data_IF_256090819462
#
_entry.id   IF_256090819462
#
_cell.length_a   1.000
_cell.length_b   1.000
_cell.length_c   1.000
_cell.angle_alpha   90.00
_cell.angle_beta   90.00
_cell.angle_gamma   90.00
#
_symmetry.space_group_name_H-M   'P 1'
#
loop_
_entity.id
_entity.type
_entity.pdbx_description
1 polymer ?
#
# COMPACT_ATOMS: atom_id res chain seq x y z
N UNK A 1 -3.31 5.50 45.31
CA UNK A 1 -2.28 7.10 45.97
C UNK A 1 -2.50 7.67 47.59
N UNK A 2 -1.79 7.24 48.27
CA UNK A 2 -1.36 7.11 49.72
C UNK A 2 -0.01 7.65 50.54
N UNK A 3 0.54 6.89 50.12
CA UNK A 3 1.83 6.49 51.12
C UNK A 3 3.04 7.93 51.02
N UNK A 4 3.02 8.47 49.34
CA UNK A 4 3.79 9.23 49.11
C UNK A 4 3.13 11.16 49.36
N UNK A 5 1.93 11.27 49.22
CA UNK A 5 1.71 12.37 50.29
C UNK A 5 1.80 12.17 51.52
N UNK A 6 1.51 11.18 52.59
CA UNK A 6 1.66 10.87 53.44
C UNK A 6 3.40 11.45 54.09
N UNK A 7 4.08 10.62 53.33
CA UNK A 7 5.82 11.27 53.29
C UNK A 7 6.03 12.48 53.31
N UNK A 8 5.45 13.29 51.94
CA UNK A 8 5.74 14.21 51.75
C UNK A 8 4.99 15.66 52.92
N UNK A 9 3.95 14.92 53.52
CA UNK A 9 3.20 15.57 54.79
C UNK A 9 4.47 15.85 56.15
N UNK A 10 4.40 14.50 56.31
CA UNK A 10 5.46 14.06 57.55
C UNK A 10 6.76 14.99 57.16
N UNK A 11 7.56 15.35 55.96
CA UNK A 11 8.57 16.10 55.82
C UNK A 11 8.33 17.27 55.89
N UNK A 12 7.67 17.66 55.63
CA UNK A 12 7.08 19.11 56.36
C UNK A 12 6.48 19.53 57.34
N UNK A 13 6.10 18.33 57.90
CA UNK A 13 5.75 18.83 59.46
C UNK A 13 7.06 18.69 59.92
N UNK A 14 7.98 17.70 59.68
CA UNK A 14 9.14 17.67 60.33
C UNK A 14 10.01 19.13 59.92
N UNK A 15 10.38 19.64 58.67
CA UNK A 15 10.60 20.90 58.58
C UNK A 15 10.58 21.99 59.42
N UNK A 16 9.00 22.27 59.05
CA UNK A 16 8.41 22.82 60.35
C UNK A 16 8.84 23.32 61.89
N UNK A 17 8.81 21.62 62.14
CA UNK A 17 9.01 21.74 63.77
C UNK A 17 10.55 22.17 63.88
N UNK A 18 11.65 21.59 62.74
CA UNK A 18 12.79 22.02 62.81
C UNK A 18 13.40 23.21 62.99
N UNK A 19 12.54 23.80 61.75
CA UNK A 19 12.58 25.58 61.93
C UNK A 19 11.87 26.40 63.02
N UNK A 20 10.72 25.39 63.88
CA UNK A 20 10.42 25.93 64.73
C UNK A 20 11.47 26.01 66.00
N UNK A 21 11.93 25.03 66.61
CA UNK A 21 12.88 24.76 67.68
C UNK A 21 13.93 25.38 67.15
N UNK A 22 14.30 26.04 66.03
CA UNK A 22 16.07 26.62 66.05
C UNK A 22 15.63 28.34 66.15
N UNK A 23 14.84 28.93 66.38
CA UNK A 23 14.65 30.58 66.02
C UNK A 23 14.10 31.31 66.95
N UNK A 24 15.36 31.90 67.39
CA UNK A 24 15.24 33.53 67.93
C UNK A 24 14.69 33.86 66.39
N UNK A 25 14.08 34.20 65.34
CA UNK A 25 13.92 34.44 63.83
C UNK A 25 12.58 35.38 64.12
N UNK A 26 12.65 36.65 63.74
CA UNK A 26 11.71 37.66 63.61
C UNK A 26 10.36 37.50 62.76
N UNK A 27 9.33 37.76 62.98
CA UNK A 27 7.96 37.38 62.70
C UNK A 27 8.20 37.21 60.71
N UNK A 28 8.74 38.58 60.53
CA UNK A 28 8.89 38.85 59.25
C UNK A 28 9.70 37.68 58.18
N UNK A 29 10.39 37.65 59.13
CA UNK A 29 11.31 36.27 58.44
C UNK A 29 10.89 34.48 58.33
N UNK A 30 9.90 34.19 59.24
CA UNK A 30 8.83 33.12 58.99
C UNK A 30 8.32 33.37 58.13
N UNK A 31 7.79 34.75 58.07
CA UNK A 31 6.83 34.49 57.10
C UNK A 31 7.41 34.48 55.35
N UNK A 32 8.58 34.81 55.31
CA UNK A 32 9.55 34.48 53.96
C UNK A 32 9.78 33.11 53.79
N UNK A 33 10.26 32.64 55.14
CA UNK A 33 10.38 31.06 55.02
C UNK A 33 9.16 30.64 54.73
N UNK A 34 8.16 30.57 55.00
CA UNK A 34 6.78 29.91 54.73
C UNK A 34 6.21 29.86 53.55
N UNK A 35 6.47 31.22 52.95
CA UNK A 35 6.29 31.56 51.41
C UNK A 35 7.34 30.80 50.67
N UNK A 36 8.75 30.61 51.16
CA UNK A 36 9.39 29.47 49.84
C UNK A 36 8.90 28.56 50.10
N UNK A 37 8.71 27.66 50.90
CA UNK A 37 8.15 26.38 51.43
C UNK A 37 6.92 26.13 50.41
N UNK A 38 5.96 27.42 50.27
CA UNK A 38 4.79 26.93 49.54
C UNK A 38 5.15 27.15 47.84
N UNK A 39 6.17 27.96 47.49
CA UNK A 39 6.49 27.92 46.27
C UNK A 39 7.15 26.44 45.65
N UNK A 40 8.35 26.10 46.40
CA UNK A 40 8.82 24.75 46.61
C UNK A 40 7.56 23.38 46.22
N UNK A 41 6.87 23.35 47.30
CA UNK A 41 5.72 22.47 47.80
C UNK A 41 4.88 22.81 45.81
N UNK A 42 4.25 23.83 45.08
CA UNK A 42 3.93 23.96 44.28
C UNK A 42 4.88 23.69 42.89
N UNK A 43 6.61 23.66 43.11
CA UNK A 43 7.35 23.01 42.03
C UNK A 43 7.11 21.22 42.16
N UNK A 44 7.27 20.89 43.33
CA UNK A 44 6.99 19.80 43.28
C UNK A 44 6.06 19.05 43.23
N UNK A 45 4.78 19.63 43.17
CA UNK A 45 3.86 18.64 42.82
C UNK A 45 3.15 18.79 41.49
N UNK A 46 4.11 19.74 40.97
CA UNK A 46 4.00 20.24 39.07
C UNK A 46 4.92 19.11 38.63
N UNK A 47 6.21 18.98 39.33
CA UNK A 47 6.97 18.13 38.73
C UNK A 47 6.18 16.40 39.17
N UNK A 48 5.79 16.42 40.03
CA UNK A 48 4.71 14.79 39.85
C UNK A 48 4.11 14.62 38.78
N UNK A 49 3.26 15.26 38.66
CA UNK A 49 2.31 15.41 37.49
C UNK A 49 3.35 15.43 35.83
N UNK A 50 3.58 15.91 35.97
CA UNK A 50 4.45 15.88 34.84
C UNK A 50 5.62 14.66 34.50
N UNK A 51 6.20 14.18 35.37
CA UNK A 51 6.50 12.64 35.83
C UNK A 51 6.51 12.01 34.62
N UNK A 52 5.19 11.60 34.67
CA UNK A 52 4.89 10.54 34.31
C UNK A 52 4.90 10.74 32.07
N UNK A 53 4.88 12.16 32.15
CA UNK A 53 4.97 12.29 30.66
C UNK A 53 6.14 12.84 30.42
N UNK A 54 7.36 12.97 31.27
CA UNK A 54 8.81 13.05 31.11
C UNK A 54 9.49 11.77 30.91
N UNK A 55 8.89 10.49 31.75
CA UNK A 55 9.49 9.82 32.02
C UNK A 55 8.91 8.56 30.30
N UNK A 56 8.07 9.21 29.58
CA UNK A 56 7.83 8.64 28.14
C UNK A 56 8.73 9.04 26.96
N UNK A 57 9.58 10.28 27.21
CA UNK A 57 10.27 10.82 26.68
C UNK A 57 11.82 10.49 27.30
N UNK A 58 11.92 10.11 28.25
CA UNK A 58 13.79 9.72 29.12
C UNK A 58 13.91 8.05 28.50
N UNK A 59 12.79 7.07 28.97
CA UNK A 59 12.56 5.59 28.95
C UNK A 59 12.15 5.37 27.93
N UNK A 60 12.48 5.30 26.45
CA UNK A 60 12.21 4.12 25.37
C UNK A 60 12.04 2.60 26.21
N UNK A 61 11.21 2.05 26.36
CA UNK A 61 10.72 0.26 26.73
C UNK A 61 12.40 -0.07 26.47
N UNK A 62 12.70 -0.30 27.38
CA UNK A 62 13.72 -1.62 27.54
C UNK A 62 13.04 -2.27 28.94
N UNK A 63 12.30 -3.30 28.96
CA UNK A 63 11.76 -3.93 29.81
C UNK A 63 12.83 -5.34 29.60
N UNK A 64 13.92 -5.31 29.70
CA UNK A 64 14.53 -6.65 29.82
C UNK A 64 13.96 -7.70 31.32
N UNK A 65 12.83 -8.36 30.75
CA UNK A 65 12.22 -9.52 31.76
C UNK A 65 13.76 -10.86 31.69
N UNK A 66 14.28 -11.19 33.16
CA UNK A 66 15.27 -11.64 33.53
C UNK A 66 14.95 -13.00 32.22
N UNK A 67 15.79 -13.35 31.64
CA UNK A 67 15.97 -14.29 30.63
C UNK A 67 16.20 -16.00 31.57
N UNK A 68 14.57 -16.38 30.80
CA UNK A 68 14.80 -18.22 31.07
C UNK A 68 15.23 -18.68 29.91
N UNK A 69 16.14 -19.69 30.27
CA UNK A 69 16.44 -20.38 28.67
C UNK A 69 15.30 -20.95 27.78
N UNK A 70 14.16 -20.94 28.08
CA UNK A 70 13.04 -21.50 27.44
C UNK A 70 12.76 -20.22 26.32
N UNK A 71 12.59 -18.53 26.68
CA UNK A 71 12.53 -17.65 25.74
C UNK A 71 13.53 -17.41 24.91
N UNK A 72 15.01 -17.84 25.31
CA UNK A 72 16.39 -17.87 24.28
C UNK A 72 16.05 -18.83 23.30
N UNK A 73 15.49 -19.95 23.78
CA UNK A 73 15.29 -21.08 22.67
C UNK A 73 14.15 -20.77 21.47
N UNK A 74 13.20 -20.32 22.19
CA UNK A 74 11.97 -19.83 21.21
C UNK A 74 12.35 -18.60 20.50
N UNK A 75 13.02 -17.49 20.85
CA UNK A 75 13.66 -16.62 19.95
C UNK A 75 14.79 -16.80 19.10
N UNK A 76 15.68 -18.03 19.24
CA UNK A 76 16.32 -18.43 17.80
C UNK A 76 15.25 -19.37 16.90
N UNK A 77 14.45 -20.21 17.74
CA UNK A 77 13.57 -20.40 16.40
C UNK A 77 12.49 -19.61 15.44
N UNK A 78 12.08 -18.73 16.50
CA UNK A 78 11.85 -17.11 15.49
C UNK A 78 12.73 -16.90 14.51
N UNK A 79 14.04 -16.51 15.10
CA UNK A 79 14.96 -15.96 13.82
C UNK A 79 15.53 -17.05 12.24
N UNK A 80 15.33 -18.50 13.33
CA UNK A 80 15.92 -19.38 11.79
C UNK A 80 15.27 -19.90 11.07
N UNK A 81 13.30 -19.48 11.92
CA UNK A 81 11.97 -19.05 10.40
C UNK A 81 11.97 -18.19 10.00
N UNK A 82 12.60 -16.86 10.32
CA UNK A 82 12.53 -15.88 9.47
C UNK A 82 13.89 -16.02 8.46
N UNK A 83 14.69 -16.44 9.00
CA UNK A 83 16.09 -16.41 7.63
C UNK A 83 15.60 -17.73 6.45
N UNK A 84 14.70 -18.53 7.17
CA UNK A 84 14.34 -19.65 5.96
C UNK A 84 13.81 -18.91 5.02
N UNK A 85 12.50 -18.21 5.54
CA UNK A 85 11.80 -17.24 4.61
C UNK A 85 12.85 -16.21 3.71
N UNK A 86 13.38 -15.59 4.53
CA UNK A 86 13.90 -14.73 3.74
C UNK A 86 15.19 -15.70 2.94
N UNK A 87 16.11 -16.39 2.79
CA UNK A 87 16.76 -17.25 2.28
C UNK A 87 15.41 -18.01 0.70
N UNK A 88 14.36 -18.71 1.61
CA UNK A 88 13.43 -18.70 -0.20
C UNK A 88 12.36 -17.45 -0.64
N UNK A 89 12.91 -16.43 -0.11
CA UNK A 89 12.43 -14.88 -1.30
C UNK A 89 13.37 -14.64 -2.12
N UNK A 90 15.30 -14.66 -1.34
CA UNK A 90 15.78 -14.80 -2.10
C UNK A 90 16.33 -15.20 -3.64
N UNK A 91 15.93 -17.04 -3.08
CA UNK A 91 16.22 -17.95 -4.42
C UNK A 91 15.03 -17.52 -5.17
N UNK A 92 14.06 -17.26 -5.02
CA UNK A 92 12.99 -17.17 -5.87
C UNK A 92 13.14 -15.77 -6.86
N UNK A 93 13.79 -14.74 -6.27
CA UNK A 93 14.28 -13.77 -6.50
C UNK A 93 15.25 -13.79 -7.71
N UNK A 94 16.65 -14.53 -7.36
CA UNK A 94 17.28 -15.26 -8.30
C UNK A 94 16.64 -16.00 -8.93
N UNK A 95 16.24 -16.98 -8.91
CA UNK A 95 15.48 -17.68 -9.90
C UNK A 95 14.72 -16.68 -11.45
N UNK A 96 13.62 -16.14 -10.90
CA UNK A 96 13.28 -15.11 -11.89
C UNK A 96 14.12 -14.28 -12.72
N UNK A 97 15.50 -13.71 -12.08
CA UNK A 97 16.53 -12.84 -12.38
C UNK A 97 16.62 -13.64 -13.63
N UNK A 98 17.25 -15.31 -13.49
CA UNK A 98 17.97 -15.69 -14.36
C UNK A 98 17.07 -16.59 -15.54
N UNK A 99 15.79 -16.88 -15.11
CA UNK A 99 14.77 -17.69 -16.23
C UNK A 99 14.09 -16.86 -16.66
N UNK A 100 13.73 -15.41 -16.24
CA UNK A 100 12.28 -14.51 -17.01
C UNK A 100 13.60 -13.38 -17.41
N UNK A 101 14.54 -12.93 -16.61
CA UNK A 101 15.21 -11.68 -17.13
C UNK A 101 16.06 -11.89 -17.88
N UNK A 102 17.04 -12.23 -17.70
CA UNK A 102 18.40 -12.55 -18.47
C UNK A 102 17.83 -13.22 -19.73
N UNK A 103 16.81 -13.81 -20.42
CA UNK A 103 16.77 -14.28 -21.65
C UNK A 103 15.43 -13.24 -21.94
N UNK A 104 15.14 -12.43 -22.13
CA UNK A 104 14.03 -11.51 -22.25
C UNK A 104 15.13 -10.38 -22.96
N UNK A 105 16.21 -10.10 -22.24
CA UNK A 105 17.67 -8.92 -22.43
C UNK A 105 18.45 -9.99 -23.72
N UNK A 106 19.07 -10.97 -23.56
CA UNK A 106 19.56 -11.81 -24.29
C UNK A 106 18.61 -11.79 -25.45
N UNK A 107 17.48 -12.43 -26.06
CA UNK A 107 16.70 -11.99 -27.42
C UNK A 107 16.55 -10.79 -27.47
N UNK A 108 16.73 -9.80 -26.91
CA UNK A 108 16.65 -8.22 -27.47
C UNK A 108 18.05 -7.89 -27.67
N UNK A 109 19.03 -8.88 -27.48
CA UNK A 109 20.28 -8.08 -27.82
C UNK A 109 20.59 -8.47 -29.00
N UNK A 110 20.25 -10.16 -29.18
CA UNK A 110 20.12 -10.98 -30.42
C UNK A 110 19.46 -10.23 -31.62
N UNK A 111 18.41 -9.55 -31.18
CA UNK A 111 17.51 -8.81 -32.23
C UNK A 111 18.19 -7.90 -32.91
N UNK A 112 18.60 -7.14 -32.24
CA UNK A 112 19.74 -6.14 -32.25
C UNK A 112 20.53 -5.98 -33.03
N UNK A 113 21.33 -6.79 -32.53
CA UNK A 113 22.64 -7.55 -33.37
C UNK A 113 22.23 -7.95 -34.80
N UNK A 114 21.20 -9.00 -34.58
CA UNK A 114 20.80 -9.45 -36.11
C UNK A 114 20.33 -8.25 -37.04
N UNK A 115 19.63 -7.19 -36.30
CA UNK A 115 19.48 -5.95 -37.41
C UNK A 115 20.25 -5.41 -37.45
N UNK A 116 21.50 -5.11 -36.68
CA UNK A 116 23.03 -4.45 -37.17
C UNK A 116 23.44 -5.09 -38.71
N UNK A 117 23.69 -6.60 -38.39
CA UNK A 117 24.27 -7.41 -38.96
C UNK A 117 23.29 -7.68 -40.60
N UNK A 118 22.17 -7.48 -40.29
CA UNK A 118 20.90 -7.19 -42.03
C UNK A 118 20.99 -5.25 -41.99
N UNK A 119 21.91 -4.33 -41.61
CA UNK A 119 21.71 -2.94 -42.25
C UNK A 119 23.55 -3.29 -42.60
N UNK A 120 24.70 -4.04 -41.56
CA UNK A 120 25.91 -3.73 -42.12
C UNK A 120 26.67 -4.38 -42.40
N UNK A 121 25.83 -6.24 -42.72
CA UNK A 121 26.92 -7.08 -43.14
C UNK A 121 26.62 -7.80 -44.53
N UNK A 122 27.83 -8.08 -45.50
CA UNK A 122 28.00 -8.18 -46.39
C UNK A 122 27.20 -9.48 -47.16
N UNK A 123 25.77 -9.43 -46.54
CA UNK A 123 24.77 -10.63 -47.30
C UNK A 123 24.07 -9.78 -47.79
N UNK A 124 24.38 -8.26 -48.17
CA UNK A 124 23.53 -7.64 -49.20
C UNK A 124 24.76 -7.06 -50.47
N UNK A 125 26.35 -7.82 -50.07
CA UNK A 125 27.04 -7.64 -51.27
C UNK A 125 27.41 -9.22 -51.76
N UNK A 126 27.20 -10.04 -51.28
CA UNK A 126 27.42 -11.56 -51.55
C UNK A 126 26.02 -12.19 -52.31
N UNK A 127 24.67 -11.39 -51.97
CA UNK A 127 23.60 -12.01 -53.12
C UNK A 127 24.30 -11.87 -54.27
N UNK A 128 24.17 -12.64 -55.32
CA UNK A 128 24.40 -12.66 -56.75
C UNK A 128 23.71 -11.20 -57.26
N UNK A 129 24.52 -9.88 -57.58
CA UNK A 129 23.69 -8.69 -58.04
C UNK A 129 23.24 -9.29 -59.22
N UNK A 130 21.61 -9.16 -59.59
CA UNK A 130 20.90 -9.03 -60.50
C UNK A 130 21.23 -7.58 -61.55
N UNK A 131 21.76 -7.70 -62.63
CA UNK A 131 22.36 -6.75 -63.48
C UNK A 131 20.82 -5.85 -63.65
N UNK A 132 20.48 -4.70 -62.98
CA UNK A 132 19.34 -3.62 -63.12
C UNK A 132 19.73 -3.19 -64.25
N UNK A 133 19.18 -3.51 -65.97
CA UNK A 133 19.39 -3.23 -67.16
C UNK A 133 19.51 -4.17 -67.98
N UNK A 134 19.71 -5.13 -67.82
CA UNK A 134 19.83 -6.13 -68.95
C UNK A 134 18.41 -6.92 -69.33
N UNK A 135 17.99 -6.95 -70.32
CA UNK A 135 17.26 -7.41 -70.96
C UNK A 135 16.49 -8.28 -70.52
N UNK A 136 14.42 -7.87 -70.29
CA UNK A 136 13.37 -8.48 -70.21
C UNK A 136 13.06 -9.68 -70.70
N UNK A 137 14.04 -11.12 -70.92
CA UNK A 137 13.72 -12.30 -71.61
C UNK A 137 13.46 -13.24 -70.39
N UNK A 138 12.75 -14.24 -69.95
CA UNK A 138 13.08 -15.47 -69.44
C UNK A 138 12.90 -15.89 -68.13
N UNK A 139 11.62 -15.25 -67.84
CA UNK A 139 10.63 -16.21 -66.88
C UNK A 139 9.18 -16.17 -66.49
N UNK A 140 8.70 -16.77 -68.03
CA UNK A 140 6.76 -16.77 -67.64
C UNK A 140 6.67 -18.20 -66.97
N UNK A 141 6.45 -17.87 -65.81
CA UNK A 141 5.69 -18.72 -65.21
C UNK A 141 4.52 -18.36 -64.70
N UNK A 142 3.59 -18.43 -65.61
CA UNK A 142 1.74 -18.18 -64.71
C UNK A 142 1.82 -16.86 -64.03
N UNK A 143 1.27 -15.84 -64.87
CA UNK A 143 0.23 -14.81 -63.91
C UNK A 143 -0.29 -13.95 -65.07
N UNK A 144 -1.66 -14.12 -65.65
CA UNK A 144 -2.70 -13.20 -66.28
C UNK A 144 -1.71 -11.54 -66.72
N UNK A 145 -1.63 -11.76 -68.37
CA UNK A 145 -1.24 -10.90 -69.16
C UNK A 145 -2.25 -9.37 -68.69
N UNK A 146 -1.39 -8.09 -68.70
CA UNK A 146 -2.05 -6.87 -68.23
C UNK A 146 -2.86 -6.38 -66.91
N UNK A 147 -1.69 -6.47 -65.81
CA UNK A 147 -1.62 -5.88 -64.91
C UNK A 147 -0.68 -4.60 -64.47
N UNK A 148 -1.08 -3.51 -64.94
CA UNK A 148 0.11 -2.24 -64.40
C UNK A 148 0.52 -2.78 -63.12
N UNK A 149 2.20 -2.34 -63.26
CA UNK A 149 2.98 -2.71 -61.56
C UNK A 149 2.26 -2.31 -60.28
N UNK A 150 1.41 -1.17 -60.81
CA UNK A 150 0.64 -1.02 -59.41
C UNK A 150 -0.24 -1.72 -59.01
N UNK A 151 -1.40 -2.26 -59.74
CA UNK A 151 -2.04 -3.48 -59.35
C UNK A 151 -1.17 -4.76 -58.51
N UNK A 152 -0.22 -4.98 -59.54
CA UNK A 152 0.57 -6.28 -58.86
C UNK A 152 0.72 -6.15 -57.42
N UNK A 153 1.67 -4.81 -56.84
CA UNK A 153 1.85 -4.48 -55.75
C UNK A 153 0.85 -4.27 -54.65
N UNK A 154 -0.32 -3.84 -55.09
CA UNK A 154 -1.49 -3.84 -54.65
C UNK A 154 -1.87 -5.21 -54.06
N UNK A 155 -2.08 -6.07 -55.03
CA UNK A 155 -2.78 -7.51 -54.67
C UNK A 155 -1.29 -8.23 -53.08
N UNK A 156 -0.03 -8.26 -53.68
CA UNK A 156 0.74 -8.15 -52.77
C UNK A 156 0.63 -7.85 -51.30
N UNK A 157 0.09 -6.38 -51.24
CA UNK A 157 0.37 -5.92 -50.15
C UNK A 157 -1.31 -5.94 -48.90
N UNK A 158 -2.53 -6.66 -50.13
CA UNK A 158 -3.56 -7.32 -49.49
C UNK A 158 -3.65 -8.89 -49.63
N UNK A 159 -2.33 -9.33 -50.17
CA UNK A 159 -2.20 -10.69 -49.82
C UNK A 159 -1.47 -10.91 -48.02
N UNK A 160 -0.50 -9.98 -48.07
CA UNK A 160 0.45 -9.82 -46.80
C UNK A 160 -0.71 -9.32 -45.63
N UNK A 161 -1.66 -8.54 -45.84
CA UNK A 161 -3.06 -7.93 -44.97
C UNK A 161 -3.89 -9.12 -44.84
N UNK A 162 -4.05 -10.03 -45.60
CA UNK A 162 -4.86 -11.10 -45.21
C UNK A 162 -4.02 -11.99 -44.57
N UNK A 163 -2.71 -12.49 -44.44
CA UNK A 163 -2.14 -13.50 -43.98
C UNK A 163 -1.67 -12.88 -42.38
N UNK A 164 -1.46 -11.56 -42.15
CA UNK A 164 -1.48 -10.82 -40.83
C UNK A 164 -2.60 -10.68 -40.23
N UNK A 165 -3.96 -11.07 -40.30
CA UNK A 165 -4.91 -11.25 -39.29
C UNK A 165 -4.95 -12.29 -38.64
N UNK A 166 -4.38 -12.39 -37.93
CA UNK A 166 -4.17 -13.04 -36.50
C UNK A 166 -5.79 -12.67 -35.92
N UNK A 167 -6.60 -12.98 -35.02
CA UNK A 167 -7.60 -12.90 -34.91
C UNK A 167 -7.23 -11.90 -33.40
N UNK A 168 -6.99 -10.72 -33.49
CA UNK A 168 -7.21 -9.70 -32.37
C UNK A 168 -8.09 -9.34 -31.79
N UNK A 169 -8.05 -10.13 -31.04
CA UNK A 169 -9.06 -10.24 -29.78
C UNK A 169 -9.61 -8.62 -30.23
N UNK A 170 -10.36 -8.02 -30.63
CA UNK A 170 -11.09 -6.35 -30.45
C UNK A 170 -11.31 -6.93 -28.69
N UNK A 171 -10.82 -6.36 -28.11
CA UNK A 171 -10.95 -5.57 -26.83
C UNK A 171 -11.86 -4.48 -27.22
N UNK A 172 -13.37 -4.65 -27.06
CA UNK A 172 -14.58 -4.45 -26.88
C UNK A 172 -14.22 -2.44 -26.14
N UNK A 173 -14.06 -1.79 -26.65
CA UNK A 173 -13.94 -0.22 -25.74
C UNK A 173 -14.60 -0.48 -24.95
N UNK A 174 -14.08 -0.76 -23.52
CA UNK A 174 -14.52 -0.80 -22.18
C UNK A 174 -15.89 0.54 -21.71
N UNK A 175 -16.74 0.35 -21.76
CA UNK A 175 -17.82 1.48 -21.95
C UNK A 175 -17.59 2.14 -20.94
N UNK A 176 -17.43 3.42 -20.83
CA UNK A 176 -16.66 3.94 -19.62
C UNK A 176 -18.24 4.35 -18.76
N UNK A 177 -18.37 3.21 -18.02
CA UNK A 177 -19.65 3.64 -16.68
C UNK A 177 -19.30 4.76 -16.29
N UNK A 178 -20.09 5.74 -16.34
CA UNK A 178 -19.96 7.16 -15.52
C UNK A 178 -20.92 6.32 -14.14
N UNK A 179 -19.99 6.69 -12.84
CA UNK A 179 -20.31 5.91 -11.70
C UNK A 179 -21.16 6.94 -11.07
N UNK A 180 -22.78 6.97 -10.53
CA UNK A 180 -23.70 8.36 -10.41
C UNK A 180 -23.72 7.71 -8.80
N UNK A 181 -22.94 8.13 -7.59
CA UNK A 181 -23.59 8.15 -6.35
C UNK A 181 -24.29 8.55 -6.11
N UNK A 182 -25.71 8.46 -5.33
CA UNK A 182 -26.73 8.42 -4.18
C UNK A 182 -26.13 9.93 -3.41
N UNK A 183 -27.27 11.02 -3.59
CA UNK A 183 -26.81 11.89 -2.52
C UNK A 183 -26.64 11.62 -0.99
N UNK A 184 -25.72 11.96 -0.10
CA UNK A 184 -25.32 11.66 1.09
C UNK A 184 -26.50 11.82 2.10
N UNK A 185 -26.62 10.97 2.72
CA UNK A 185 -28.08 11.16 3.91
C UNK A 185 -27.65 12.00 4.66
N UNK A 186 -28.68 12.90 5.56
CA UNK A 186 -28.74 13.46 6.74
C UNK A 186 -28.53 12.84 7.97
N UNK A 187 -27.77 13.49 9.03
CA UNK A 187 -27.76 13.14 10.29
C UNK A 187 -28.70 12.21 11.32
N UNK A 188 -29.38 13.29 10.70
CA UNK A 188 -31.09 12.71 11.65
C UNK A 188 -31.95 11.64 11.11
N UNK A 189 -31.32 11.02 10.18
CA UNK A 189 -32.49 9.94 9.50
C UNK A 189 -32.09 8.70 10.50
N UNK A 190 -33.20 7.89 10.42
CA UNK A 190 -32.43 6.29 11.41
C UNK A 190 -32.15 5.27 10.29
N UNK A 191 -31.39 4.60 10.78
CA UNK A 191 -30.50 3.92 10.24
C UNK A 191 -29.48 4.53 9.56
N UNK A 192 -28.97 5.58 9.71
CA UNK A 192 -27.69 5.94 8.64
C UNK A 192 -26.49 5.34 9.77
N UNK A 193 -25.12 5.24 8.81
CA UNK A 193 -24.20 4.72 9.19
C UNK A 193 -22.92 5.93 8.37
N UNK A 194 -21.92 5.86 9.38
CA UNK A 194 -20.84 6.41 8.38
C UNK A 194 -19.44 5.49 8.33
N UNK A 195 -19.07 5.48 7.13
CA UNK A 195 -18.28 4.72 6.46
C UNK A 195 -17.41 5.40 6.53
N UNK A 196 -15.89 4.85 7.38
CA UNK A 196 -14.57 5.79 7.09
C UNK A 196 -13.72 4.66 5.75
N UNK A 197 -13.05 5.28 5.01
CA UNK A 197 -12.17 4.11 3.78
C UNK A 197 -11.03 4.35 3.74
N UNK A 198 -10.51 3.70 4.53
CA UNK A 198 -8.88 4.09 4.96
C UNK A 198 -8.31 3.32 3.26
N UNK A 199 -7.92 4.53 2.54
CA UNK A 199 -6.83 4.28 1.00
C UNK A 199 -5.52 3.95 1.90
N UNK A 200 -4.78 2.88 0.79
CA UNK A 200 -3.32 2.43 0.88
C UNK A 200 -2.30 4.21 0.73
N UNK A 201 -2.90 4.84 -0.09
CA UNK A 201 -2.02 6.59 -0.01
C UNK A 201 -2.17 7.45 1.28
N UNK A 202 -2.75 6.60 2.45
CA UNK A 202 -2.52 7.21 3.77
C UNK A 202 -4.21 8.03 4.02
N UNK A 203 -4.92 8.52 3.20
CA UNK A 203 -6.22 9.32 3.22
C UNK A 203 -6.88 8.66 3.75
N UNK A 204 -7.89 9.37 4.45
CA UNK A 204 -9.17 8.15 4.91
C UNK A 204 -10.66 9.23 4.38
N UNK A 205 -11.17 8.88 3.43
CA UNK A 205 -12.38 8.99 3.32
C UNK A 205 -13.82 8.97 3.69
N UNK A 206 -14.36 10.05 4.69
CA UNK A 206 -15.52 9.30 5.20
C UNK A 206 -16.84 10.02 4.47
N UNK A 207 -18.12 8.88 4.25
CA UNK A 207 -19.49 9.38 4.27
C UNK A 207 -20.53 8.27 4.50
N UNK A 208 -21.52 8.91 4.89
CA UNK A 208 -22.19 8.33 5.26
C UNK A 208 -23.48 7.62 4.90
N UNK A 209 -24.06 6.46 5.02
CA UNK A 209 -24.91 5.54 4.18
C UNK A 209 -25.84 4.69 4.48
N UNK A 210 -26.70 4.62 3.94
CA UNK A 210 -28.55 4.06 5.30
C UNK A 210 -28.18 2.53 5.02
N UNK A 211 -28.26 1.63 6.19
CA UNK A 211 -28.08 0.58 6.23
C UNK A 211 -29.08 -0.31 4.88
N UNK A 212 -29.83 -0.21 4.78
CA UNK A 212 -30.96 -0.78 4.00
C UNK A 212 -30.22 -0.40 2.13
N UNK A 213 -29.48 0.43 2.07
CA UNK A 213 -28.57 0.57 0.82
C UNK A 213 -27.48 -1.13 0.39
N UNK A 214 -28.03 -1.22 -1.17
CA UNK A 214 -26.74 -1.97 -1.40
C UNK A 214 -25.42 -1.86 -1.41
N UNK A 215 -24.78 -3.19 -0.88
CA UNK A 215 -23.35 -3.30 -0.27
C UNK A 215 -22.15 -2.99 -1.90
N UNK A 216 -23.05 -3.00 -3.15
CA UNK A 216 -22.28 -2.78 -4.21
C UNK A 216 -22.20 -1.05 -4.24
N UNK A 217 -22.66 -0.08 -3.80
CA UNK A 217 -22.82 1.05 -3.55
C UNK A 217 -21.19 1.37 -2.70
N UNK A 218 -20.84 0.88 -2.08
CA UNK A 218 -19.22 0.51 -1.60
C UNK A 218 -18.44 0.29 -2.56
N UNK A 219 -18.22 -0.83 -3.42
CA UNK A 219 -17.09 -1.00 -4.90
C UNK A 219 -17.66 0.40 -5.51
N UNK A 220 -18.50 0.63 -6.32
CA UNK A 220 -18.95 1.97 -7.10
C UNK A 220 -18.39 3.31 -6.06
N UNK A 221 -18.21 3.52 -4.77
CA UNK A 221 -17.86 4.55 -4.35
C UNK A 221 -16.13 4.29 -4.16
N UNK A 222 -15.62 3.28 -3.84
CA UNK A 222 -14.26 2.60 -4.07
C UNK A 222 -14.04 3.27 -5.30
N UNK A 223 -14.68 2.42 -6.34
CA UNK A 223 -14.06 3.41 -8.09
C UNK A 223 -14.60 4.68 -8.31
N UNK A 224 -15.17 5.26 -7.59
CA UNK A 224 -14.98 6.84 -8.06
C UNK A 224 -13.56 7.83 -7.02
N UNK A 225 -13.82 6.72 -5.98
CA UNK A 225 -12.35 7.20 -5.13
C UNK A 225 -11.17 7.31 -5.80
N UNK A 226 -11.18 6.31 -6.91
CA UNK A 226 -9.88 6.19 -8.12
C UNK A 226 -9.22 4.28 -7.77
N UNK A 227 -9.83 3.82 -6.48
CA UNK A 227 -9.64 2.38 -6.51
C UNK A 227 -10.35 1.39 -7.04
N UNK A 228 -10.07 0.75 -8.06
CA UNK A 228 -10.37 -0.56 -8.96
C UNK A 228 -10.88 -1.61 -8.27
N UNK A 229 -12.09 -1.96 -8.20
CA UNK A 229 -12.35 -3.34 -7.39
C UNK A 229 -11.57 -4.83 -8.09
N UNK A 230 -11.03 -4.63 -8.88
CA UNK A 230 -10.61 -5.92 -9.82
C UNK A 230 -8.95 -6.10 -8.96
N UNK A 231 -8.50 -4.47 -8.65
CA UNK A 231 -6.89 -4.42 -8.06
C UNK A 231 -7.26 -4.38 -6.38
N UNK A 232 -8.27 -3.89 -6.21
CA UNK A 232 -8.14 -3.81 -4.24
C UNK A 232 -9.91 -4.25 -4.07
N UNK A 233 -9.94 -4.55 -2.58
CA UNK A 233 -11.02 -5.24 -2.04
C UNK A 233 -11.00 -4.34 -0.83
N UNK A 234 -12.32 -4.46 -0.19
CA UNK A 234 -12.77 -3.81 1.13
C UNK A 234 -12.48 -5.14 2.13
N UNK A 235 -11.69 -4.63 3.24
CA UNK A 235 -11.86 -5.29 4.06
C UNK A 235 -12.34 -4.77 5.92
N UNK A 236 -13.04 -5.40 6.43
CA UNK A 236 -12.84 -4.85 7.82
C UNK A 236 -11.87 -4.68 8.91
N UNK A 237 -12.12 -3.94 9.71
CA UNK A 237 -10.97 -3.74 10.40
C UNK A 237 -10.46 -4.71 11.36
N UNK A 238 -11.60 -5.22 12.45
CA UNK A 238 -11.87 -6.31 13.49
C UNK A 238 -12.99 -7.26 13.31
N UNK A 239 -13.27 -8.16 13.40
CA UNK A 239 -12.44 -9.16 13.00
C UNK A 239 -12.07 -8.98 11.47
N UNK A 240 -10.56 -9.04 10.58
CA UNK A 240 -10.09 -8.36 9.89
C UNK A 240 -10.80 -9.60 8.50
N UNK A 241 -12.10 -9.38 8.01
CA UNK A 241 -12.77 -9.81 6.94
C UNK A 241 -12.76 -9.34 5.67
N UNK A 242 -13.22 -9.89 4.09
CA UNK A 242 -13.26 -9.43 3.14
C UNK A 242 -14.56 -9.02 2.88
N UNK A 243 -14.97 -7.74 2.82
CA UNK A 243 -16.74 -7.61 2.49
C UNK A 243 -16.70 -7.96 1.58
N UNK A 244 -18.08 -9.34 1.40
CA UNK A 244 -18.51 -9.62 0.14
C UNK A 244 -19.70 -8.55 -0.40
N UNK A 245 -19.24 -8.13 -1.20
CA UNK A 245 -20.68 -6.84 -2.06
C UNK A 245 -21.11 -7.58 -3.29
N UNK A 246 -22.51 -7.50 -2.87
CA UNK A 246 -23.32 -7.94 -4.00
C UNK A 246 -24.48 -7.05 -4.23
N UNK A 247 -25.11 -7.04 -5.08
CA UNK A 247 -26.24 -6.29 -5.41
C UNK A 247 -28.01 -6.75 -4.30
N UNK A 248 -27.90 -7.80 -4.23
CA UNK A 248 -28.99 -8.77 -2.86
C UNK A 248 -28.63 -8.45 -1.62
N UNK A 249 -27.25 -7.77 -1.66
CA UNK A 249 -27.25 -8.15 -0.27
C UNK A 249 -26.93 -6.14 0.52
N UNK A 250 -27.49 -6.23 1.20
CA UNK A 250 -27.92 -4.98 2.17
C UNK A 250 -26.09 -4.41 2.96
N UNK A 251 -26.37 -3.48 3.14
CA UNK A 251 -25.20 -2.94 4.46
C UNK A 251 -25.01 -3.38 5.65
N UNK A 252 -26.35 -3.65 5.94
CA UNK A 252 -26.46 -4.34 7.39
C UNK A 252 -26.37 -6.40 7.24
N UNK A 253 -26.36 -6.72 6.20
CA UNK A 253 -26.12 -8.30 5.68
C UNK A 253 -24.74 -8.51 5.46
N UNK A 254 -23.77 -7.48 4.95
CA UNK A 254 -22.60 -7.50 4.74
C UNK A 254 -21.82 -7.37 6.05
N UNK A 255 -22.50 -7.08 7.11
CA UNK A 255 -21.46 -6.76 8.39
C UNK A 255 -22.07 -5.05 9.10
N UNK A 256 -22.12 -4.59 7.87
CA UNK A 256 -22.21 -2.54 8.28
C UNK A 256 -23.16 -2.53 8.78
N UNK A 257 -23.38 -2.60 10.65
CA UNK A 257 -24.25 -2.45 11.16
C UNK A 257 -24.01 -0.70 12.16
N UNK A 258 -23.28 -0.15 12.36
CA UNK A 258 -22.59 0.53 13.08
C UNK A 258 -21.33 1.32 12.52
N UNK A 259 -21.13 2.06 12.82
CA UNK A 259 -20.00 3.46 12.61
C UNK A 259 -18.91 2.28 12.32
N UNK A 260 -18.35 1.91 10.86
CA UNK A 260 -17.39 0.99 10.51
C UNK A 260 -16.37 1.54 9.94
N UNK A 261 -15.13 1.06 9.80
CA UNK A 261 -13.65 1.59 9.28
C UNK A 261 -13.72 0.64 7.93
N UNK A 262 -13.77 0.83 7.00
CA UNK A 262 -13.34 -0.68 5.82
C UNK A 262 -11.49 0.20 5.38
N UNK A 263 -10.97 -1.05 4.94
CA UNK A 263 -9.55 -0.68 4.79
C UNK A 263 -9.92 -0.95 3.37
N UNK A 264 -9.00 -0.28 2.36
CA UNK A 264 -8.79 -0.58 0.81
C UNK A 264 -7.55 -1.10 1.01
N UNK A 265 -7.66 -2.61 0.47
CA UNK A 265 -6.54 -3.56 0.61
C UNK A 265 -6.22 -4.25 -1.53
N UNK A 266 -4.86 -4.40 -1.13
CA UNK A 266 -4.57 -4.83 -2.93
C UNK A 266 -5.37 -6.29 -2.70
N UNK A 267 -6.05 -6.95 -3.68
CA UNK A 267 -6.32 -7.53 -4.44
C UNK A 267 -5.14 -8.88 -4.65
N UNK A 268 -4.70 -9.90 -4.09
CA UNK A 268 -4.32 -10.80 -4.53
C UNK A 268 -4.72 -11.08 -5.95
N UNK A 269 -3.74 -10.99 -6.91
CA UNK A 269 -3.62 -11.44 -8.31
C UNK A 269 -4.79 -13.37 -7.93
N UNK A 270 -5.38 -13.74 -8.27
CA UNK A 270 -5.46 -14.90 -8.72
C UNK A 270 -4.90 -15.73 -9.49
N UNK A 271 -3.76 -16.23 -9.54
CA UNK A 271 -2.37 -17.22 -9.90
C UNK A 271 -3.23 -18.09 -10.27
N UNK A 272 -3.91 -18.14 -11.93
CA UNK A 272 -4.62 -19.58 -12.80
C UNK A 272 -3.78 -19.36 -14.07
#
# INVERSE_FOLDING_TARGET
MSNRCVVFCVLLAGFCFISWKHSLIGVKDALKLAGRGFIFLGICTWLIYMFPRLKYFFFPVCQELPDSPLLESNRQKEEQVRRAQQHQHNDKTSDYAESVIKPRQSVLLQQRMERYHRMTGETWKLSRGFPVGGEEDQRCGDAGVDENPNQGARRRRKLLQTVTQDPVQQEVPKQKKVIVLPDEPSADTEGVVKIALRCPSGRTICRRFLKSWSSLLLLDWMMKTGYHPALYTLCTSYPRTVLIAAADVSLEEAGVLTNTVLNVEEKEPSIT
#
